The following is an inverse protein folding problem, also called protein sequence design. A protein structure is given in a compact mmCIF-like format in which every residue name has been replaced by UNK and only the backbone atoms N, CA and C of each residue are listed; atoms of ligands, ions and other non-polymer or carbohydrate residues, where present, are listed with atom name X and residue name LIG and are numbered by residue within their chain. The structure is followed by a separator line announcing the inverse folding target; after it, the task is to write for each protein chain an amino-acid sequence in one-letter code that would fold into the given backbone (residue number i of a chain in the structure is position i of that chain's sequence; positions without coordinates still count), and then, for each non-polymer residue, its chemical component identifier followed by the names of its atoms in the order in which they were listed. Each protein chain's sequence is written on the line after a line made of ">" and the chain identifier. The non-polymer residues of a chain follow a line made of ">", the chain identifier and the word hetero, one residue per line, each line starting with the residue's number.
data_IF_786804441849
#
_entry.id   IF_786804441849
#
_cell.length_a   1.000
_cell.length_b   1.000
_cell.length_c   1.000
_cell.angle_alpha   90.00
_cell.angle_beta   90.00
_cell.angle_gamma   90.00
#
_symmetry.space_group_name_H-M   'P 1'
#
loop_
_entity.id
_entity.type
_entity.pdbx_description
1 polymer ?
#
# COMPACT_ATOMS: atom_id res chain seq x y z
N UNK A 1 -8.23 -29.00 -0.06
CA UNK A 1 -7.48 -28.51 1.27
C UNK A 1 -6.78 -26.81 0.40
N UNK A 2 -7.55 -26.11 0.58
CA UNK A 2 -7.46 -24.70 -0.52
C UNK A 2 -6.94 -23.60 0.35
N UNK A 3 -5.77 -23.03 -0.37
CA UNK A 3 -4.41 -22.29 -0.16
C UNK A 3 -5.32 -21.02 0.68
N UNK A 4 -6.38 -20.78 -0.02
CA UNK A 4 -7.56 -19.74 1.10
C UNK A 4 -7.57 -19.67 2.54
N UNK A 5 -7.99 -21.18 3.25
CA UNK A 5 -7.42 -21.27 4.42
C UNK A 5 -6.43 -20.98 5.30
N UNK A 6 -5.26 -21.10 4.84
CA UNK A 6 -3.55 -20.78 4.95
C UNK A 6 -3.56 -19.24 5.30
N UNK A 7 -4.46 -18.10 4.85
CA UNK A 7 -4.02 -16.70 4.50
C UNK A 7 -5.30 -16.46 5.22
N UNK A 8 -6.68 -17.15 5.67
CA UNK A 8 -7.70 -16.44 6.70
C UNK A 8 -7.12 -16.61 7.76
N UNK A 9 -7.10 -15.77 8.76
CA UNK A 9 -7.11 -15.41 10.20
C UNK A 9 -8.85 -16.74 10.72
N UNK A 10 -8.14 -17.61 11.23
CA UNK A 10 -9.35 -18.85 11.48
C UNK A 10 -10.63 -18.21 11.99
N UNK A 11 -11.78 -18.20 12.10
CA UNK A 11 -13.24 -18.03 12.73
C UNK A 11 -13.26 -18.35 14.03
N UNK A 12 -12.61 -19.69 14.29
CA UNK A 12 -13.02 -20.48 15.36
C UNK A 12 -11.36 -19.47 16.56
N UNK A 13 -11.91 -18.54 17.23
CA UNK A 13 -10.64 -18.08 18.09
C UNK A 13 -10.16 -18.45 18.97
N UNK A 14 -10.53 -19.57 19.70
CA UNK A 14 -10.47 -19.68 20.94
C UNK A 14 -9.04 -20.85 21.06
N UNK A 15 -8.92 -22.22 19.91
CA UNK A 15 -8.47 -22.99 19.82
C UNK A 15 -7.29 -22.76 18.49
N UNK A 16 -7.44 -22.77 17.64
CA UNK A 16 -6.68 -22.72 16.28
C UNK A 16 -5.92 -20.88 16.14
N UNK A 17 -6.39 -19.82 16.93
CA UNK A 17 -5.55 -18.46 17.04
C UNK A 17 -4.30 -19.05 17.50
N UNK A 18 -4.00 -19.21 18.71
CA UNK A 18 -2.75 -19.79 19.46
C UNK A 18 -1.75 -20.54 18.67
N UNK A 19 -2.40 -21.86 18.04
CA UNK A 19 -1.36 -22.32 17.28
C UNK A 19 -1.05 -21.94 15.94
N UNK A 20 -1.41 -21.16 15.40
CA UNK A 20 -1.47 -20.44 13.91
C UNK A 20 -0.30 -18.97 14.20
N UNK A 21 -0.49 -18.54 15.39
CA UNK A 21 0.48 -17.44 16.02
C UNK A 21 1.72 -18.09 16.25
N UNK A 22 1.18 -19.09 16.56
CA UNK A 22 2.83 -20.00 17.38
C UNK A 22 3.74 -20.29 16.16
N UNK A 23 3.15 -20.54 15.31
CA UNK A 23 3.65 -20.78 13.69
C UNK A 23 4.35 -20.06 12.96
N UNK A 24 3.16 -18.95 13.21
CA UNK A 24 3.83 -17.87 12.03
C UNK A 24 4.33 -16.50 12.57
N UNK A 25 4.46 -16.14 14.04
CA UNK A 25 4.94 -15.45 14.52
C UNK A 25 6.49 -14.87 14.03
N UNK A 26 7.46 -15.43 13.97
CA UNK A 26 8.77 -15.36 13.13
C UNK A 26 8.30 -14.44 11.83
N UNK A 27 7.42 -15.12 11.06
CA UNK A 27 7.39 -14.30 9.90
C UNK A 27 6.52 -13.14 9.35
N UNK A 28 5.61 -13.09 11.01
CA UNK A 28 4.65 -11.71 10.82
C UNK A 28 5.67 -10.78 11.55
N UNK A 29 6.66 -11.00 12.44
CA UNK A 29 7.79 -10.34 12.91
C UNK A 29 8.56 -9.77 12.10
N UNK A 30 9.15 -10.49 11.06
CA UNK A 30 9.92 -10.20 9.54
C UNK A 30 9.17 -9.21 8.82
N UNK A 31 7.24 -9.85 8.70
CA UNK A 31 6.94 -8.26 8.09
C UNK A 31 6.47 -7.23 8.28
N UNK A 32 6.55 -7.11 9.77
CA UNK A 32 6.14 -5.95 10.58
C UNK A 32 8.10 -5.16 10.29
N UNK A 33 8.67 -5.93 10.57
CA UNK A 33 10.23 -4.99 10.66
C UNK A 33 9.98 -4.24 9.40
N UNK A 34 9.78 -5.04 7.81
CA UNK A 34 10.23 -4.58 6.50
C UNK A 34 9.03 -3.27 6.46
N UNK A 35 7.66 -3.51 7.29
CA UNK A 35 7.22 -2.13 6.84
C UNK A 35 7.39 -0.61 7.20
N UNK A 36 8.36 -0.40 7.87
CA UNK A 36 9.19 0.96 7.57
C UNK A 36 9.97 1.44 6.57
N UNK A 37 10.39 0.50 5.88
CA UNK A 37 11.02 0.43 4.97
C UNK A 37 10.44 0.40 3.44
N UNK A 38 9.27 0.04 3.68
CA UNK A 38 8.03 0.05 2.52
C UNK A 38 7.32 1.07 2.59
N UNK A 39 7.28 1.64 3.68
CA UNK A 39 7.32 3.47 3.98
C UNK A 39 8.18 3.65 3.36
N UNK A 40 9.48 3.96 3.68
CA UNK A 40 10.72 4.82 3.09
C UNK A 40 10.72 4.95 1.40
N UNK A 41 10.76 3.68 1.44
CA UNK A 41 10.18 3.23 -0.75
C UNK A 41 8.78 3.87 -1.07
N UNK A 42 8.10 4.20 -0.34
CA UNK A 42 6.83 4.63 -0.78
C UNK A 42 6.42 5.83 -0.67
N UNK A 43 7.02 7.08 0.66
CA UNK A 43 7.23 8.19 0.35
C UNK A 43 8.68 8.71 -1.15
N UNK A 44 9.40 7.80 -1.11
CA UNK A 44 10.51 8.33 -2.33
C UNK A 44 9.45 8.35 -3.94
N UNK A 45 8.38 7.11 -3.55
CA UNK A 45 7.88 7.12 -4.94
C UNK A 45 6.72 8.19 -5.27
N UNK A 46 6.76 9.34 -3.92
CA UNK A 46 5.53 10.27 -4.04
C UNK A 46 6.14 11.62 -4.32
N UNK A 47 7.69 11.47 -3.75
CA UNK A 47 8.63 12.54 -4.34
C UNK A 47 9.03 12.74 -5.79
N UNK A 48 9.54 11.38 -6.23
CA UNK A 48 9.68 11.23 -7.75
C UNK A 48 8.96 11.24 -8.61
N UNK A 49 7.21 11.14 -8.26
CA UNK A 49 5.92 11.78 -8.87
C UNK A 49 5.98 13.19 -8.56
N UNK A 50 6.06 13.64 -7.47
CA UNK A 50 5.70 15.37 -7.81
C UNK A 50 7.00 15.87 -8.58
N UNK A 51 8.08 15.82 -8.37
CA UNK A 51 9.23 16.12 -9.20
C UNK A 51 9.20 16.07 -10.89
N UNK A 52 8.48 14.96 -11.09
CA UNK A 52 7.82 15.09 -12.79
C UNK A 52 7.10 15.31 -12.89
N UNK A 53 6.19 15.92 -11.76
CA UNK A 53 4.74 16.75 -12.37
C UNK A 53 5.45 18.29 -12.81
N UNK A 54 6.25 18.82 -12.12
CA UNK A 54 6.74 20.23 -12.19
C UNK A 54 5.58 21.03 -12.17
N UNK A 55 5.73 22.39 -13.08
CA UNK A 55 4.95 23.65 -12.67
C UNK A 55 3.50 23.09 -13.51
N UNK A 56 3.60 22.19 -13.64
CA UNK A 56 1.98 21.90 -14.64
C UNK A 56 1.25 21.15 -13.37
N UNK A 57 1.37 21.03 -12.01
CA UNK A 57 0.65 20.76 -10.95
C UNK A 57 -0.48 21.94 -10.29
N UNK A 58 -1.91 21.50 -10.85
CA UNK A 58 -3.12 21.78 -10.00
C UNK A 58 -3.07 21.46 -8.80
N UNK A 59 -2.88 22.67 -8.23
CA UNK A 59 -2.87 23.10 -6.35
C UNK A 59 -3.54 21.73 -5.63
N UNK A 60 -5.14 21.54 -6.52
CA UNK A 60 -5.86 21.26 -5.56
C UNK A 60 -5.58 19.12 -5.82
N UNK A 61 -5.11 18.94 -7.03
CA UNK A 61 -5.10 17.44 -7.47
C UNK A 61 -3.61 16.83 -6.52
N UNK A 62 -2.42 17.97 -5.94
CA UNK A 62 -1.44 17.76 -5.95
C UNK A 62 -1.75 18.23 -4.44
N UNK A 63 -2.48 18.58 -3.52
CA UNK A 63 -2.55 18.67 -2.03
C UNK A 63 -3.20 17.23 -1.55
N UNK A 64 -4.48 16.60 -2.20
CA UNK A 64 -5.21 15.35 -2.49
C UNK A 64 -4.28 13.99 -2.92
N UNK A 65 -3.41 14.83 -3.63
CA UNK A 65 -2.47 13.21 -3.56
C UNK A 65 -1.60 13.22 -2.70
N UNK A 66 -0.95 14.86 -1.95
CA UNK A 66 -0.08 14.25 -1.00
C UNK A 66 -0.57 13.71 0.23
N UNK A 67 -1.90 14.17 0.41
CA UNK A 67 -2.69 13.88 1.62
C UNK A 67 -3.05 12.87 1.78
N UNK A 68 -3.44 12.15 0.60
CA UNK A 68 -4.25 10.65 0.59
C UNK A 68 -2.55 9.96 0.69
N UNK A 69 -1.99 10.04 0.20
CA UNK A 69 -0.33 8.89 0.39
C UNK A 69 -0.07 8.94 1.86
N UNK A 70 -0.33 10.39 2.30
CA UNK A 70 0.25 10.11 3.75
C UNK A 70 -1.00 9.87 4.77
N UNK A 71 -2.02 9.85 4.68
CA UNK A 71 -2.82 8.90 5.29
C UNK A 71 -3.18 7.72 5.40
N UNK A 72 -2.71 7.33 4.04
CA UNK A 72 -2.58 5.90 3.59
C UNK A 72 -1.27 5.39 4.69
N UNK A 73 -0.05 5.67 4.58
CA UNK A 73 1.15 5.52 5.12
C UNK A 73 0.52 5.60 6.24
N UNK A 74 0.22 6.46 7.22
CA UNK A 74 -0.33 6.54 8.45
C UNK A 74 -1.24 5.31 8.75
N UNK A 75 -2.03 4.98 8.03
CA UNK A 75 -3.12 4.21 8.52
C UNK A 75 -2.37 2.76 8.43
N UNK A 76 -1.81 2.63 7.50
CA UNK A 76 -0.66 1.48 7.67
C UNK A 76 0.35 1.01 8.76
N UNK A 77 0.70 2.23 9.12
CA UNK A 77 1.49 2.24 10.19
C UNK A 77 0.96 1.70 11.50
N UNK A 78 -0.12 2.51 11.60
CA UNK A 78 -1.24 2.19 12.75
C UNK A 78 -1.72 0.78 12.66
N UNK A 79 -1.78 0.32 11.61
CA UNK A 79 -2.35 -1.07 11.61
C UNK A 79 -1.09 -2.14 11.91
N UNK A 80 0.22 -2.05 11.34
CA UNK A 80 1.95 -2.75 11.53
C UNK A 80 1.92 -2.73 13.13
N UNK A 81 1.54 -1.22 13.77
CA UNK A 81 1.76 -0.83 15.28
C UNK A 81 0.97 -1.93 15.98
N UNK A 82 -0.32 -1.86 15.52
CA UNK A 82 -1.40 -2.57 16.39
C UNK A 82 -1.23 -4.48 16.74
N UNK A 83 -0.54 -4.85 14.70
CA UNK A 83 0.13 -6.18 14.71
C UNK A 83 0.70 -6.91 15.93
N UNK A 84 1.92 -5.30 15.92
CA UNK A 84 2.89 -5.99 16.75
C UNK A 84 2.61 -5.75 18.20
N UNK A 85 1.97 -4.77 18.53
CA UNK A 85 1.47 -4.97 20.25
C UNK A 85 0.67 -6.16 20.50
N UNK A 86 -0.21 -6.47 19.57
CA UNK A 86 -0.78 -8.11 19.71
C UNK A 86 0.46 -9.36 19.51
N UNK A 87 0.93 -9.12 18.86
CA UNK A 87 2.38 -10.14 18.90
C UNK A 87 2.74 -9.87 20.51
N UNK A 88 3.71 -8.83 20.47
CA UNK A 88 4.24 -8.78 21.81
C UNK A 88 3.33 -9.03 23.09
N UNK A 89 2.03 -8.89 23.04
CA UNK A 89 1.43 -9.21 24.24
C UNK A 89 1.17 -10.89 24.33
N UNK A 90 1.12 -11.35 23.31
CA UNK A 90 0.53 -13.02 22.79
C UNK A 90 2.20 -13.92 23.21
N UNK A 91 2.91 -12.81 23.30
CA UNK A 91 4.64 -13.49 23.58
C UNK A 91 4.65 -13.41 25.52
N UNK A 92 3.74 -12.54 25.91
CA UNK A 92 3.84 -12.12 27.72
C UNK A 92 2.80 -13.03 27.67
N UNK A 93 1.60 -13.54 27.77
CA UNK A 93 1.06 -13.96 27.93
C UNK A 93 -0.20 -14.37 27.44
N UNK A 94 -0.31 -15.54 26.68
CA UNK A 94 -1.10 -15.79 25.45
C UNK A 94 -2.52 -15.88 26.07
N UNK A 95 -2.63 -16.60 27.12
CA UNK A 95 -4.24 -16.62 27.86
C UNK A 95 -5.05 -16.10 28.11
N UNK A 96 -4.02 -14.63 29.00
CA UNK A 96 -5.09 -13.57 29.18
C UNK A 96 -5.24 -12.88 28.40
N UNK A 97 -4.68 -12.75 26.71
CA UNK A 97 -5.12 -11.75 25.84
C UNK A 97 -6.03 -12.10 25.10
N UNK A 98 -6.39 -13.73 25.45
CA UNK A 98 -7.36 -14.19 24.81
C UNK A 98 -8.90 -14.20 25.78
N UNK A 99 -8.47 -14.72 26.88
CA UNK A 99 -9.70 -14.68 27.96
C UNK A 99 -10.20 -12.86 28.14
N UNK A 100 -9.63 -11.77 28.34
CA UNK A 100 -9.48 -10.52 28.69
C UNK A 100 -10.29 -9.50 27.02
N UNK A 101 -10.51 -10.69 25.91
CA UNK A 101 -11.46 -9.79 24.53
C UNK A 101 -10.07 -9.01 23.62
N UNK A 102 -8.81 -9.06 24.57
CA UNK A 102 -7.89 -7.79 23.87
C UNK A 102 -7.47 -8.27 22.10
N UNK A 103 -7.23 -9.50 22.37
CA UNK A 103 -7.04 -9.55 20.86
C UNK A 103 -8.31 -9.54 19.85
N UNK A 104 -9.36 -9.64 20.18
CA UNK A 104 -10.29 -9.66 19.44
C UNK A 104 -10.75 -8.35 18.83
N UNK A 105 -10.55 -7.36 20.20
CA UNK A 105 -10.66 -5.83 19.62
C UNK A 105 -9.27 -5.35 18.98
N UNK A 106 -8.20 -5.56 19.78
CA UNK A 106 -6.95 -5.04 18.51
C UNK A 106 -6.82 -6.05 17.27
N UNK A 107 -7.40 -7.33 17.18
CA UNK A 107 -7.39 -7.33 15.71
C UNK A 107 -8.17 -6.67 14.76
N UNK A 108 -9.73 -6.38 15.41
CA UNK A 108 -10.88 -5.48 14.64
C UNK A 108 -10.55 -4.35 14.35
N UNK A 109 -9.96 -3.62 15.00
CA UNK A 109 -8.99 -1.89 14.99
C UNK A 109 -7.71 -2.13 14.16
N UNK A 110 -7.16 -3.53 14.18
CA UNK A 110 -6.14 -3.31 13.33
C UNK A 110 -6.64 -3.53 11.24
N UNK A 111 -7.52 -4.27 11.67
CA UNK A 111 -8.28 -4.82 10.19
C UNK A 111 -8.98 -3.37 9.78
N UNK A 112 -9.55 -3.18 10.63
CA UNK A 112 -10.74 -1.43 9.97
C UNK A 112 -9.15 -0.53 9.70
N UNK A 113 -8.17 -0.22 10.12
CA UNK A 113 -7.20 0.40 10.06
C UNK A 113 -6.77 0.46 8.25
N UNK A 114 -6.53 -1.23 8.28
CA UNK A 114 -5.96 -1.34 7.06
C UNK A 114 -6.61 -1.68 5.97
N UNK A 115 -7.93 -2.20 6.25
CA UNK A 115 -8.71 -2.52 4.92
C UNK A 115 -10.21 -1.23 4.64
N UNK A 116 -10.44 -0.90 5.75
CA UNK A 116 -11.21 0.28 5.51
C UNK A 116 -10.39 1.42 5.31
N UNK A 117 -9.59 2.25 6.17
CA UNK A 117 -9.38 3.40 5.84
C UNK A 117 -8.11 3.29 4.85
N UNK A 118 -6.83 2.34 5.42
CA UNK A 118 -5.61 2.48 4.19
C UNK A 118 -6.10 2.08 2.88
N UNK A 119 -6.64 1.42 2.47
CA UNK A 119 -7.05 0.84 1.28
C UNK A 119 -8.02 2.08 0.77
N UNK A 120 -9.14 2.87 1.44
CA UNK A 120 -9.88 3.50 0.98
C UNK A 120 -8.64 4.98 0.18
N UNK A 121 -7.79 5.67 0.98
CA UNK A 121 -7.19 6.38 1.02
C UNK A 121 -5.95 6.01 -0.59
N UNK A 122 -5.63 4.98 -0.75
CA UNK A 122 -5.22 4.15 -1.75
C UNK A 122 -5.43 4.83 -2.82
N UNK A 123 -7.35 4.34 -2.66
CA UNK A 123 -8.12 4.50 -4.13
C UNK A 123 -7.97 6.07 -4.49
N UNK A 124 -8.36 7.29 -2.91
CA UNK A 124 -8.34 8.25 -3.12
C UNK A 124 -7.11 9.02 -4.29
N UNK A 125 -5.54 8.34 -3.05
CA UNK A 125 -4.27 8.67 -4.21
C UNK A 125 -4.32 8.66 -5.56
N UNK A 126 -4.78 7.20 -6.14
CA UNK A 126 -4.93 7.20 -7.40
C UNK A 126 -5.87 7.34 -8.32
N UNK A 127 -7.03 8.15 -7.72
CA UNK A 127 -7.93 8.77 -8.25
C UNK A 127 -6.96 10.35 -9.03
N UNK A 128 -6.40 10.50 -7.97
CA UNK A 128 -5.74 12.26 -7.99
C UNK A 128 -4.97 12.08 -8.68
N UNK A 129 -3.90 10.81 -8.90
CA UNK A 129 -2.63 10.78 -9.86
C UNK A 129 -3.21 10.59 -11.12
N UNK A 130 -4.46 9.58 -11.43
CA UNK A 130 -4.82 9.77 -13.08
C UNK A 130 -5.67 10.95 -12.83
N UNK A 131 -6.18 11.45 -12.36
CA UNK A 131 -6.57 12.91 -12.97
C UNK A 131 -5.80 13.95 -13.20
N UNK A 132 -4.40 14.06 -12.56
CA UNK A 132 -3.52 14.68 -13.11
C UNK A 132 -2.92 14.38 -14.31
N UNK A 133 -2.70 12.83 -14.59
CA UNK A 133 -1.92 12.44 -15.77
C UNK A 133 -3.16 12.34 -16.70
N UNK A 134 -4.38 12.48 -16.82
CA UNK A 134 -5.27 12.84 -17.86
C UNK A 134 -4.52 14.88 -18.04
N UNK A 135 -4.88 14.93 -17.11
CA UNK A 135 -4.27 16.59 -18.04
C UNK A 135 -3.25 17.16 -18.39
N UNK A 136 -1.76 16.57 -17.33
CA UNK A 136 -0.72 17.34 -18.28
C UNK A 136 -0.63 16.29 -18.86
N UNK A 137 -1.09 15.11 -19.70
CA UNK A 137 -0.51 14.23 -21.06
C UNK A 137 0.60 13.76 -20.65
N UNK A 138 1.58 13.24 -19.32
CA UNK A 138 2.46 13.04 -19.02
C UNK A 138 2.81 11.31 -19.47
N UNK A 139 1.19 10.66 -19.00
CA UNK A 139 1.23 9.68 -19.82
C UNK A 139 -0.09 9.29 -20.43
N UNK A 140 0.08 8.30 -21.23
CA UNK A 140 -0.30 7.55 -22.12
C UNK A 140 -2.09 7.19 -21.89
N UNK A 141 -3.14 7.73 -22.08
CA UNK A 141 -4.43 7.86 -21.54
C UNK A 141 -4.93 6.74 -21.14
N UNK A 142 -4.57 5.62 -21.88
CA UNK A 142 -4.81 4.06 -21.50
C UNK A 142 -4.27 3.43 -19.98
N UNK A 143 -3.27 4.33 -19.47
CA UNK A 143 -2.87 3.59 -17.90
C UNK A 143 -3.59 4.57 -17.14
N UNK A 144 -3.98 6.01 -17.41
CA UNK A 144 -4.93 6.64 -16.41
C UNK A 144 -5.90 6.35 -16.45
N UNK A 145 -6.30 5.79 -17.60
CA UNK A 145 -8.13 5.00 -17.28
C UNK A 145 -8.43 3.70 -16.20
N UNK A 146 -7.00 3.13 -16.49
CA UNK A 146 -6.61 1.72 -16.08
C UNK A 146 -6.37 2.35 -14.82
N UNK A 147 -5.96 2.95 -13.97
CA UNK A 147 -5.81 3.15 -13.02
C UNK A 147 -6.77 4.09 -11.73
N UNK A 148 -7.42 4.90 -12.75
CA UNK A 148 -8.75 5.39 -12.40
C UNK A 148 -9.71 4.12 -12.35
N UNK A 149 -10.02 3.19 -13.22
CA UNK A 149 -10.78 2.06 -12.76
C UNK A 149 -10.52 0.96 -11.17
N UNK A 150 -9.15 0.80 -11.65
CA UNK A 150 -8.76 0.02 -10.07
C UNK A 150 -8.61 0.67 -8.90
N UNK A 151 -8.91 2.07 -8.88
CA UNK A 151 -9.27 3.04 -7.78
C UNK A 151 -10.48 2.88 -7.32
N UNK A 152 -11.21 3.24 -8.40
CA UNK A 152 -12.67 2.78 -8.63
C UNK A 152 -13.13 1.22 -7.41
N UNK A 153 -12.51 0.34 -7.86
CA UNK A 153 -12.47 -0.73 -6.90
C UNK A 153 -12.05 -0.35 -5.93
N UNK A 154 -11.00 -0.24 -5.09
CA UNK A 154 -10.32 0.05 -4.26
C UNK A 154 -11.64 0.65 -3.55
N UNK A 155 -12.16 2.06 -3.98
CA UNK A 155 -13.28 2.56 -3.13
C UNK A 155 -14.66 1.18 -2.92
N UNK A 156 -14.64 0.89 -3.84
CA UNK A 156 -16.39 0.55 -4.04
C UNK A 156 -16.19 -1.17 -3.19
N UNK A 157 -14.87 -1.50 -3.38
CA UNK A 157 -14.93 -2.55 -2.70
C UNK A 157 -15.52 -2.77 -0.74
N UNK A 158 -16.94 -3.63 -1.03
CA UNK A 158 -16.98 -3.92 0.41
C UNK A 158 -16.37 -5.08 0.77
N UNK A 159 -16.26 -6.00 0.08
CA UNK A 159 -15.52 -7.69 0.08
C UNK A 159 -14.09 -7.42 0.76
N UNK A 160 -13.79 -8.13 1.17
CA UNK A 160 -12.12 -7.90 1.85
C UNK A 160 -11.58 -9.59 1.49
N UNK A 161 -11.01 -9.30 0.16
CA UNK A 161 -10.61 -10.24 -0.54
C UNK A 161 -9.22 -9.67 -0.75
N UNK A 162 -8.00 -11.21 -0.34
CA UNK A 162 -6.56 -10.55 -0.30
C UNK A 162 -6.21 -10.28 -1.79
N UNK A 163 -7.01 -10.38 -3.05
CA UNK A 163 -6.61 -9.77 -3.87
C UNK A 163 -6.75 -8.35 -4.33
N UNK A 164 -7.75 -7.34 -3.60
CA UNK A 164 -8.36 -6.06 -3.43
C UNK A 164 -7.03 -5.76 -2.81
N UNK A 165 -6.15 -5.95 -1.68
CA UNK A 165 -5.43 -5.66 -1.06
C UNK A 165 -4.12 -5.66 -1.90
N UNK A 166 -3.62 -6.38 -2.81
CA UNK A 166 -2.27 -6.70 -3.60
C UNK A 166 -2.68 -6.21 -4.93
N UNK A 167 -3.73 -4.93 -5.24
CA UNK A 167 -4.23 -4.30 -6.13
C UNK A 167 -2.77 -3.03 -6.20
N UNK A 168 -3.33 -2.11 -4.59
CA UNK A 168 -2.39 -1.18 -4.29
C UNK A 168 -0.81 -1.09 -4.84
N UNK A 169 -0.35 -2.30 -3.96
CA UNK A 169 0.96 -2.36 -4.02
C UNK A 169 1.50 -2.81 -5.30
N UNK A 170 0.81 -3.99 -5.85
CA UNK A 170 0.98 -4.29 -7.40
C UNK A 170 1.14 -2.82 -8.88
N UNK A 171 0.46 -1.76 -8.28
CA UNK A 171 0.19 -0.92 -9.53
C UNK A 171 1.05 -0.08 -8.99
N UNK A 172 1.50 -0.24 -7.60
CA UNK A 172 2.91 1.16 -7.11
C UNK A 172 3.92 0.51 -7.82
N UNK A 173 4.52 -1.18 -8.02
CA UNK A 173 5.36 -1.52 -8.40
C UNK A 173 5.40 -1.40 -10.21
N UNK A 174 4.43 -1.70 -11.06
CA UNK A 174 3.82 -1.69 -12.17
C UNK A 174 4.20 -0.15 -12.56
N UNK A 175 4.20 1.27 -12.14
CA UNK A 175 4.19 2.11 -12.54
C UNK A 175 5.75 2.44 -12.16
N UNK A 176 5.95 2.24 -11.03
CA UNK A 176 7.48 2.17 -11.05
C UNK A 176 8.56 1.68 -11.78
N UNK A 177 7.94 0.63 -12.28
CA UNK A 177 8.94 0.07 -13.52
C UNK A 177 8.74 0.32 -14.89
N UNK A 178 7.55 1.03 -14.89
CA UNK A 178 7.19 1.82 -16.37
C UNK A 178 8.32 3.68 -16.26
N UNK A 179 8.08 3.79 -15.09
CA UNK A 179 8.82 5.07 -15.09
C UNK A 179 10.61 4.64 -15.24
N UNK A 180 11.00 3.58 -15.07
CA UNK A 180 12.41 3.23 -15.04
C UNK A 180 12.67 3.12 -16.18
N UNK A 181 11.92 1.71 -17.04
CA UNK A 181 12.17 1.87 -18.66
C UNK A 181 11.94 3.03 -19.21
N UNK A 182 10.98 3.98 -19.32
CA UNK A 182 11.41 5.00 -19.94
C UNK A 182 12.24 5.97 -20.00
N UNK A 183 12.95 5.82 -18.32
CA UNK A 183 14.29 7.10 -18.17
C UNK A 183 15.12 6.67 -19.07
N UNK A 184 15.41 5.08 -18.98
CA UNK A 184 16.46 4.70 -19.64
C UNK A 184 16.25 5.32 -21.40
N UNK A 185 15.16 4.92 -21.56
CA UNK A 185 14.90 5.43 -23.17
C UNK A 185 15.47 6.78 -23.53
N UNK A 186 15.18 7.60 -23.16
CA UNK A 186 15.56 9.02 -23.29
C UNK A 186 17.23 9.35 -22.70
N UNK A 187 18.19 8.76 -22.14
CA UNK A 187 19.58 9.24 -21.63
C UNK A 187 20.18 8.84 -22.95
N UNK A 188 20.09 7.96 -23.96
CA UNK A 188 21.03 7.73 -25.00
C UNK A 188 20.72 8.50 -25.99
N UNK A 189 19.84 9.23 -26.29
CA UNK A 189 19.74 10.46 -27.13
C UNK A 189 20.18 11.53 -26.58
N UNK A 190 20.35 12.15 -25.37
CA UNK A 190 21.04 13.20 -25.33
C UNK A 190 22.75 13.28 -25.18
N UNK A 191 23.07 11.48 -24.78
CA UNK A 191 24.58 11.63 -24.97
C UNK A 191 25.44 11.89 -26.28
N UNK A 192 24.34 10.98 -26.95
CA UNK A 192 24.95 11.43 -28.95
C UNK A 192 24.34 13.13 -29.35
N UNK A 193 23.80 13.80 -28.66
CA UNK A 193 23.81 15.40 -29.22
C UNK A 193 24.95 16.26 -28.67
N UNK A 194 25.35 15.93 -27.73
CA UNK A 194 26.60 16.20 -26.99
C UNK A 194 27.86 15.72 -27.62
N UNK A 195 28.02 14.89 -28.01
CA UNK A 195 29.46 14.08 -29.12
C UNK A 195 29.19 14.83 -30.60
N UNK A 196 27.99 15.00 -30.70
CA UNK A 196 27.44 15.60 -32.35
C UNK A 196 28.56 16.90 -32.18
N UNK A 197 28.35 17.73 -31.31
CA UNK A 197 28.90 19.27 -31.04
C UNK A 197 30.35 19.73 -30.51
N UNK A 198 31.31 18.70 -30.73
CA UNK A 198 32.36 19.01 -30.46
C UNK A 198 33.39 18.64 -32.25
#
# INVERSE_FOLDING_TARGET
>A
MCIRDRLSIPDNLATDSAAWLKTSSATIALALNLVPYAGIAFLWFIGVIRDRLGDHEDRFFATVFLGSGLLFLAMSFVGAALAGGLLTSYALDANALVENGVFTYGRAVMYQSLNVYAIRMAGVFMISLSAIWLRTGLMHRGWAILTFALALVLLLSIDYSLWVTLIFPGWVLAVSVHFLIYNRREQPVAAMDESGAA
#
